data_IF_756746469827
#
_entry.id   IF_756746469827
#
_cell.length_a   1.000
_cell.length_b   1.000
_cell.length_c   1.000
_cell.angle_alpha   90.00
_cell.angle_beta   90.00
_cell.angle_gamma   90.00
#
_symmetry.space_group_name_H-M   'P 1'
#
loop_
_entity.id
_entity.type
_entity.pdbx_description
1 polymer ?
#
# COMPACT_ATOMS: atom_id res chain seq x y z
N UNK A 1 -25.20 -37.77 -73.96
CA UNK A 1 -25.89 -38.11 -72.78
C UNK A 1 -25.73 -37.82 -71.55
N UNK A 2 -25.90 -36.47 -71.23
CA UNK A 2 -26.09 -35.92 -69.64
C UNK A 2 -24.50 -35.38 -69.02
N UNK A 3 -24.30 -34.42 -68.95
CA UNK A 3 -23.65 -33.49 -68.21
C UNK A 3 -22.89 -33.77 -66.58
N UNK A 4 -22.22 -33.53 -65.94
CA UNK A 4 -22.29 -32.52 -64.67
C UNK A 4 -20.85 -32.23 -64.43
N UNK A 5 -21.08 -30.62 -64.66
CA UNK A 5 -19.10 -30.01 -63.84
C UNK A 5 -19.82 -29.81 -62.50
N UNK A 6 -18.82 -30.68 -61.69
CA UNK A 6 -18.54 -30.36 -60.00
C UNK A 6 -17.63 -29.20 -59.75
N UNK A 7 -17.97 -27.76 -60.45
CA UNK A 7 -17.22 -26.81 -60.20
C UNK A 7 -17.17 -26.99 -58.27
N UNK A 8 -15.90 -27.62 -57.62
CA UNK A 8 -15.60 -27.47 -56.45
C UNK A 8 -15.25 -25.98 -56.08
N UNK A 9 -16.72 -24.83 -56.23
CA UNK A 9 -16.22 -23.77 -55.58
C UNK A 9 -16.26 -23.57 -54.08
N UNK A 10 -14.62 -23.81 -53.19
CA UNK A 10 -14.32 -23.55 -52.16
C UNK A 10 -14.16 -22.28 -51.68
N UNK A 11 -15.35 -21.42 -51.66
CA UNK A 11 -15.40 -19.94 -50.84
C UNK A 11 -14.27 -19.97 -49.60
N UNK A 12 -13.75 -18.89 -49.85
CA UNK A 12 -12.48 -18.81 -48.90
C UNK A 12 -13.24 -18.26 -47.67
N UNK A 13 -13.67 -18.87 -47.17
CA UNK A 13 -14.16 -17.90 -45.49
C UNK A 13 -13.85 -17.12 -45.45
N UNK A 14 -14.52 -15.86 -45.61
CA UNK A 14 -13.67 -14.13 -45.44
C UNK A 14 -13.76 -14.31 -43.96
N UNK A 15 -12.74 -14.81 -43.51
CA UNK A 15 -12.44 -14.45 -41.82
C UNK A 15 -12.16 -12.54 -42.10
N UNK A 16 -12.98 -11.92 -41.37
CA UNK A 16 -13.59 -10.37 -41.76
C UNK A 16 -12.33 -9.81 -40.62
N UNK A 17 -11.73 -8.50 -41.03
CA UNK A 17 -10.90 -8.13 -40.43
C UNK A 17 -10.84 -7.81 -39.32
N UNK A 18 -12.05 -7.76 -38.79
CA UNK A 18 -12.02 -7.55 -36.92
C UNK A 18 -11.74 -8.88 -36.43
N UNK A 19 -12.31 -9.95 -36.86
CA UNK A 19 -11.29 -11.28 -36.59
C UNK A 19 -9.94 -11.39 -35.91
N UNK A 20 -9.46 -11.12 -36.68
CA UNK A 20 -7.51 -10.85 -36.74
C UNK A 20 -7.33 -9.53 -35.90
N UNK A 21 -7.95 -8.96 -35.26
CA UNK A 21 -7.79 -7.56 -34.63
C UNK A 21 -8.20 -8.39 -33.42
N UNK A 22 -9.17 -9.07 -33.19
CA UNK A 22 -9.68 -9.20 -31.47
C UNK A 22 -9.12 -10.60 -31.37
N UNK A 23 -8.15 -11.31 -31.68
CA UNK A 23 -7.28 -12.21 -31.71
C UNK A 23 -6.28 -12.07 -31.40
N UNK A 24 -5.67 -10.58 -31.96
CA UNK A 24 -4.17 -10.17 -31.50
C UNK A 24 -4.34 -9.19 -30.06
N UNK A 25 -5.93 -8.43 -29.65
CA UNK A 25 -6.31 -8.19 -28.47
C UNK A 25 -6.15 -8.77 -27.73
N UNK A 26 -6.41 -10.57 -28.03
CA UNK A 26 -6.49 -11.22 -26.97
C UNK A 26 -5.15 -11.63 -26.29
N UNK A 27 -4.41 -11.94 -27.39
CA UNK A 27 -2.85 -12.65 -26.84
C UNK A 27 -2.17 -11.31 -26.10
N UNK A 28 -1.86 -9.57 -26.69
CA UNK A 28 -1.93 -8.53 -26.07
C UNK A 28 -2.11 -8.47 -24.57
N UNK A 29 -3.40 -8.96 -24.25
CA UNK A 29 -3.99 -9.27 -23.11
C UNK A 29 -3.37 -10.33 -21.69
N UNK A 30 -3.23 -11.33 -22.70
CA UNK A 30 -2.38 -12.56 -22.19
C UNK A 30 -0.87 -12.31 -21.91
N UNK A 31 -0.24 -11.38 -22.40
CA UNK A 31 1.07 -10.95 -22.34
C UNK A 31 0.82 -9.82 -21.06
N UNK A 32 0.26 -9.06 -20.95
CA UNK A 32 -0.27 -8.02 -19.98
C UNK A 32 -0.74 -8.77 -18.58
N UNK A 33 -1.13 -9.60 -18.70
CA UNK A 33 -1.38 -10.45 -17.29
C UNK A 33 -0.08 -11.42 -16.78
N UNK A 34 0.31 -12.19 -17.53
CA UNK A 34 1.78 -12.67 -17.47
C UNK A 34 2.45 -11.68 -16.77
N UNK A 35 2.83 -10.20 -17.23
CA UNK A 35 3.98 -9.13 -16.64
C UNK A 35 3.45 -9.04 -15.14
N UNK A 36 2.26 -8.73 -15.29
CA UNK A 36 1.49 -8.33 -14.08
C UNK A 36 1.54 -9.45 -12.74
N UNK A 37 1.61 -10.92 -12.76
CA UNK A 37 1.78 -11.78 -12.85
C UNK A 37 3.66 -12.01 -11.70
N UNK A 38 4.43 -11.71 -12.86
CA UNK A 38 5.68 -11.27 -12.45
C UNK A 38 5.62 -10.50 -11.82
N UNK A 39 4.94 -9.01 -11.90
CA UNK A 39 5.51 -7.88 -10.95
C UNK A 39 5.15 -8.25 -9.85
N UNK A 40 3.84 -8.57 -9.04
CA UNK A 40 3.24 -9.40 -8.00
C UNK A 40 4.52 -9.84 -7.38
N UNK A 41 4.64 -10.76 -7.86
CA UNK A 41 5.85 -12.25 -7.79
C UNK A 41 6.94 -11.15 -7.26
N UNK A 42 7.45 -10.62 -8.34
CA UNK A 42 8.45 -9.39 -7.39
C UNK A 42 8.04 -8.58 -6.45
N UNK A 43 7.66 -7.70 -6.41
CA UNK A 43 6.35 -6.93 -5.30
C UNK A 43 6.54 -7.92 -3.91
N UNK A 44 5.89 -8.91 -4.07
CA UNK A 44 5.97 -10.49 -2.90
C UNK A 44 7.31 -10.37 -2.38
N UNK A 45 8.52 -10.59 -2.74
CA UNK A 45 9.55 -11.25 -2.92
C UNK A 45 10.17 -9.77 -2.04
N UNK A 46 10.09 -8.75 -2.84
CA UNK A 46 10.52 -7.36 -2.05
C UNK A 46 9.90 -6.96 -0.96
N UNK A 47 8.72 -7.06 -0.57
CA UNK A 47 8.03 -7.10 0.55
C UNK A 47 8.70 -7.61 1.98
N UNK A 48 9.09 -9.36 1.37
CA UNK A 48 9.44 -10.14 2.38
C UNK A 48 11.28 -9.78 3.02
N UNK A 49 11.61 -9.57 1.79
CA UNK A 49 13.15 -8.75 2.06
C UNK A 49 12.74 -7.64 2.60
N UNK A 50 12.21 -6.59 2.60
CA UNK A 50 11.90 -5.76 3.59
C UNK A 50 11.38 -5.81 4.79
N UNK A 51 10.83 -6.77 4.65
CA UNK A 51 9.85 -6.63 6.59
C UNK A 51 11.28 -7.57 7.02
N UNK A 52 12.03 -8.51 6.85
CA UNK A 52 13.27 -9.09 7.03
C UNK A 52 14.06 -7.99 7.36
N UNK A 53 14.65 -7.18 6.46
CA UNK A 53 15.52 -5.91 6.50
C UNK A 53 14.75 -4.90 7.76
N UNK A 54 13.47 -4.91 8.06
CA UNK A 54 13.28 -4.28 8.92
C UNK A 54 13.18 -4.44 10.55
N UNK A 55 13.54 -5.65 10.66
CA UNK A 55 13.22 -6.17 11.89
C UNK A 55 14.79 -5.48 12.90
N UNK A 56 15.87 -5.37 12.56
CA UNK A 56 16.69 -4.88 13.10
C UNK A 56 17.23 -3.76 13.40
N UNK A 57 16.62 -2.61 12.62
CA UNK A 57 16.47 -1.26 12.71
C UNK A 57 15.45 -1.11 13.76
N UNK A 58 13.95 -1.89 13.64
CA UNK A 58 13.51 -2.17 14.35
C UNK A 58 13.54 -1.99 16.08
N UNK A 59 14.33 -3.32 16.28
CA UNK A 59 15.26 -3.86 17.57
C UNK A 59 15.73 -2.59 18.01
N UNK A 60 16.52 -1.94 17.33
CA UNK A 60 17.48 -0.86 17.86
C UNK A 60 16.76 0.47 18.01
N UNK A 61 15.65 0.80 17.56
CA UNK A 61 14.59 1.67 17.64
C UNK A 61 14.26 1.33 18.74
N UNK A 62 13.30 0.20 19.44
CA UNK A 62 13.17 -0.02 20.69
C UNK A 62 13.98 -0.39 21.70
N UNK A 63 14.83 -0.59 21.49
CA UNK A 63 16.13 -0.31 23.12
C UNK A 63 16.43 1.13 22.84
N UNK A 64 16.82 1.96 21.76
CA UNK A 64 17.09 3.25 21.89
C UNK A 64 15.81 4.16 22.82
N UNK A 65 14.54 3.23 22.45
CA UNK A 65 13.76 4.39 22.93
C UNK A 65 13.09 3.67 24.46
N UNK A 66 13.72 2.85 24.92
CA UNK A 66 14.09 2.41 26.05
C UNK A 66 14.84 3.04 27.06
N UNK A 67 16.13 2.87 26.05
CA UNK A 67 17.71 3.72 27.27
C UNK A 67 17.35 4.97 27.17
N UNK A 68 16.27 5.94 26.73
CA UNK A 68 15.86 7.39 26.22
C UNK A 68 15.21 7.68 27.39
N UNK A 69 13.99 6.45 27.75
CA UNK A 69 12.90 6.64 29.04
C UNK A 69 13.77 6.22 30.15
N UNK A 70 14.68 5.11 29.96
CA UNK A 70 14.97 4.94 31.44
C UNK A 70 16.27 5.77 31.93
N UNK A 71 17.14 6.77 31.11
CA UNK A 71 17.84 8.18 31.17
C UNK A 71 16.96 9.56 31.68
N UNK A 72 15.76 9.68 31.30
CA UNK A 72 14.80 11.19 31.48
C UNK A 72 15.11 11.22 33.12
N UNK A 73 14.88 9.80 34.27
CA UNK A 73 14.44 10.12 35.21
C UNK A 73 15.99 11.03 35.79
N UNK A 74 16.75 10.38 35.35
CA UNK A 74 18.45 10.41 36.22
C UNK A 74 18.43 11.72 35.36
N UNK A 75 18.47 11.87 34.06
CA UNK A 75 18.88 13.26 33.67
C UNK A 75 17.93 14.53 34.46
N UNK A 76 17.13 14.40 34.19
CA UNK A 76 15.82 15.57 35.23
C UNK A 76 16.27 15.96 37.19
N UNK A 77 16.47 14.37 37.82
CA UNK A 77 16.64 14.32 38.57
C UNK A 77 18.56 15.30 39.04
N UNK A 78 19.38 15.08 38.09
CA UNK A 78 20.53 15.89 38.04
C UNK A 78 20.42 17.33 37.08
N UNK A 79 19.76 17.55 36.56
CA UNK A 79 19.12 19.05 36.40
C UNK A 79 18.34 19.73 37.62
N UNK A 80 17.76 18.73 38.39
CA UNK A 80 17.29 19.65 39.79
C UNK A 80 18.17 19.67 40.29
N UNK A 81 19.02 18.72 41.17
CA UNK A 81 20.14 19.00 41.89
C UNK A 81 21.22 20.09 41.24
N UNK A 82 21.45 20.42 39.70
CA UNK A 82 22.13 21.15 39.25
C UNK A 82 21.73 22.72 40.08
N UNK A 83 20.43 22.30 39.56
CA UNK A 83 19.68 24.15 39.74
C UNK A 83 19.23 24.51 41.23
N UNK A 84 19.55 23.42 42.03
CA UNK A 84 19.11 23.92 43.36
C UNK A 84 20.52 24.16 44.06
N UNK A 85 21.88 23.35 43.37
CA UNK A 85 23.36 24.49 43.90
C UNK A 85 23.64 25.41 43.43
N UNK A 86 22.99 25.92 42.11
CA UNK A 86 23.65 27.17 41.55
C UNK A 86 22.49 28.19 42.08
N UNK A 87 21.19 27.84 42.31
CA UNK A 87 20.37 29.11 42.66
C UNK A 87 20.16 28.79 44.22
N UNK A 88 19.51 30.40 44.82
CA UNK A 88 19.30 30.45 46.54
C UNK A 88 18.01 28.98 46.31
N UNK A 89 17.56 28.45 45.81
CA UNK A 89 16.39 27.55 45.67
C UNK A 89 16.45 26.44 47.02
N UNK A 90 15.76 26.08 47.37
CA UNK A 90 15.70 24.53 48.27
C UNK A 90 15.47 23.44 47.18
N UNK A 91 16.32 21.87 47.11
CA UNK A 91 16.32 20.88 46.29
C UNK A 91 14.60 20.65 46.02
N UNK A 92 13.62 20.77 46.91
CA UNK A 92 12.29 20.45 46.30
C UNK A 92 11.84 21.50 45.32
N UNK A 93 12.06 22.80 45.13
CA UNK A 93 11.47 23.74 44.42
C UNK A 93 12.12 23.32 43.42
N UNK A 94 13.84 23.45 43.12
CA UNK A 94 14.09 22.91 41.82
C UNK A 94 13.18 22.12 41.17
N UNK A 95 13.42 20.55 42.20
CA UNK A 95 13.12 19.61 41.59
C UNK A 95 11.31 19.91 40.89
N UNK A 96 10.37 20.26 41.83
CA UNK A 96 9.23 20.90 40.97
C UNK A 96 9.31 22.27 40.07
N UNK A 97 10.46 22.82 40.10
CA UNK A 97 10.80 23.88 39.06
C UNK A 97 11.17 23.02 37.45
N UNK A 98 12.00 22.05 37.77
CA UNK A 98 12.87 21.37 36.81
C UNK A 98 11.52 19.91 35.95
N UNK A 99 10.90 19.49 36.79
CA UNK A 99 9.81 18.78 36.78
C UNK A 99 8.39 18.84 36.00
N UNK A 100 8.07 20.48 36.50
CA UNK A 100 7.10 21.20 35.73
C UNK A 100 7.62 21.35 34.41
N UNK A 101 8.53 21.82 34.70
CA UNK A 101 8.82 22.21 32.80
C UNK A 101 9.22 20.61 31.46
N UNK A 102 10.11 19.79 32.27
CA UNK A 102 9.95 18.46 31.73
C UNK A 102 8.50 18.52 31.44
N UNK A 103 7.64 17.91 31.97
CA UNK A 103 6.58 17.38 32.16
C UNK A 103 5.62 18.35 30.67
N UNK A 104 5.47 19.89 30.85
CA UNK A 104 4.96 20.83 29.99
C UNK A 104 5.81 20.61 28.26
N UNK A 105 6.97 20.39 28.43
CA UNK A 105 7.59 19.74 27.06
C UNK A 105 7.07 18.29 26.53
N UNK A 106 7.28 17.66 27.80
CA UNK A 106 6.38 16.48 27.34
C UNK A 106 5.38 16.00 26.87
N UNK A 107 3.87 16.86 27.43
CA UNK A 107 3.32 17.08 26.94
C UNK A 107 2.82 17.51 25.54
N UNK A 108 3.89 18.45 25.48
CA UNK A 108 3.57 19.28 23.88
C UNK A 108 4.25 18.36 23.18
N UNK A 109 5.31 17.47 23.05
CA UNK A 109 5.80 16.52 21.82
C UNK A 109 4.65 15.10 21.62
N UNK A 110 4.11 15.16 22.64
CA UNK A 110 3.21 14.30 22.71
C UNK A 110 1.93 14.88 22.11
N UNK A 111 1.30 15.65 22.70
CA UNK A 111 0.29 16.58 21.92
C UNK A 111 0.34 16.36 19.69
N UNK A 112 1.88 17.41 19.54
CA UNK A 112 2.41 17.12 18.34
C UNK A 112 2.60 15.51 17.47
N UNK A 113 2.70 14.75 18.42
CA UNK A 113 3.00 13.88 17.97
C UNK A 113 1.57 13.01 17.42
N UNK A 114 0.67 12.86 17.99
CA UNK A 114 -0.89 12.67 18.24
C UNK A 114 -1.30 13.59 16.57
N UNK A 115 -1.63 14.68 16.56
CA UNK A 115 -1.74 15.59 15.48
C UNK A 115 -1.22 15.04 14.35
N UNK A 116 0.24 14.95 14.08
CA UNK A 116 1.09 14.25 13.11
C UNK A 116 0.56 13.28 12.70
N UNK A 117 0.19 11.76 13.54
CA UNK A 117 -0.39 10.48 13.76
C UNK A 117 -1.69 10.55 12.79
N UNK A 118 -2.19 11.68 13.35
CA UNK A 118 -3.67 11.69 12.68
C UNK A 118 -3.91 11.85 11.38
N UNK A 119 -3.02 12.82 11.06
CA UNK A 119 -2.97 12.84 9.44
C UNK A 119 -2.33 12.31 8.85
N UNK A 120 -1.24 11.22 9.03
CA UNK A 120 -0.71 10.47 8.44
C UNK A 120 -1.85 9.70 8.22
N UNK A 121 -2.75 8.75 8.81
CA UNK A 121 -4.03 7.99 9.40
C UNK A 121 -4.52 8.63 9.02
N UNK A 122 -5.47 9.75 8.53
CA UNK A 122 -6.47 10.16 7.42
C UNK A 122 -5.48 10.23 5.74
N UNK A 123 -4.44 10.68 5.72
CA UNK A 123 -3.92 10.06 4.56
C UNK A 123 -3.71 8.61 3.91
N UNK A 124 -3.38 7.55 4.73
CA UNK A 124 -3.64 6.44 4.56
C UNK A 124 -5.30 5.93 4.53
N UNK A 125 -6.29 6.24 5.28
CA UNK A 125 -7.24 5.75 4.28
C UNK A 125 -7.95 6.11 3.39
N UNK A 126 -7.45 7.46 3.19
CA UNK A 126 -7.77 8.21 1.49
C UNK A 126 -7.01 7.33 0.44
N UNK A 127 -6.03 6.83 0.39
CA UNK A 127 -4.97 5.80 -0.18
C UNK A 127 -5.57 4.21 -0.12
N UNK A 128 -6.30 3.94 0.61
CA UNK A 128 -7.08 2.53 1.19
C UNK A 128 -8.07 2.69 0.65
N UNK A 129 -9.14 3.63 0.68
CA UNK A 129 -10.12 3.80 -0.08
C UNK A 129 -9.80 3.54 -1.35
N UNK A 130 -8.93 4.51 -2.18
CA UNK A 130 -8.46 4.36 -3.66
C UNK A 130 -8.42 3.24 -3.43
N UNK A 131 -7.53 2.74 -3.32
CA UNK A 131 -6.77 1.75 -3.54
C UNK A 131 -8.21 -0.12 -3.63
N UNK A 132 -8.68 0.24 -2.61
CA UNK A 132 -10.07 -0.95 -3.04
C UNK A 132 -11.39 -0.49 -4.29
N UNK A 133 -11.37 0.85 -4.34
CA UNK A 133 -11.92 1.52 -5.66
C UNK A 133 -11.74 0.45 -6.69
N UNK A 134 -9.76 1.11 -6.96
CA UNK A 134 -9.20 0.31 -8.40
C UNK A 134 -9.11 -1.28 -8.83
N UNK A 135 -9.02 -1.84 -6.92
CA UNK A 135 -9.42 -3.63 -7.07
C UNK A 135 -10.31 -4.04 -7.14
N UNK A 136 -11.90 -3.44 -6.98
CA UNK A 136 -13.11 -3.39 -6.95
C UNK A 136 -13.56 -3.15 -8.75
N UNK A 137 -12.95 -2.24 -9.76
CA UNK A 137 -12.85 -1.82 -10.82
C UNK A 137 -12.07 -2.68 -11.92
N UNK A 138 -10.87 -3.32 -11.46
CA UNK A 138 -10.63 -4.38 -12.21
C UNK A 138 -10.92 -5.68 -12.38
N UNK A 139 -11.21 -6.01 -10.75
CA UNK A 139 -12.48 -7.47 -10.69
C UNK A 139 -14.00 -7.22 -11.51
N UNK A 140 -14.37 -6.06 -11.83
CA UNK A 140 -15.50 -5.75 -12.88
C UNK A 140 -15.31 -5.45 -14.28
N UNK A 141 -14.00 -5.25 -14.52
CA UNK A 141 -13.40 -5.55 -16.12
C UNK A 141 -13.03 -7.07 -16.76
N UNK A 142 -12.55 -8.00 -15.51
CA UNK A 142 -12.44 -9.24 -15.52
C UNK A 142 -13.88 -9.93 -16.07
N UNK A 143 -14.77 -9.87 -15.06
CA UNK A 143 -16.23 -10.32 -15.42
C UNK A 143 -16.83 -9.90 -16.16
N UNK A 144 -16.89 -8.96 -16.60
CA UNK A 144 -17.66 -8.40 -17.80
C UNK A 144 -17.01 -8.69 -19.25
N UNK A 145 -15.72 -9.12 -19.27
CA UNK A 145 -14.67 -9.75 -20.40
C UNK A 145 -15.24 -11.18 -21.25
N UNK A 146 -15.57 -11.82 -19.53
CA UNK A 146 -16.12 -13.46 -19.68
C UNK A 146 -17.28 -13.31 -20.20
N UNK A 147 -18.39 -12.45 -20.07
CA UNK A 147 -20.00 -12.46 -20.34
C UNK A 147 -20.22 -11.97 -21.65
N UNK A 148 -18.98 -11.93 -22.94
CA UNK A 148 -19.58 -11.79 -23.65
C UNK A 148 -19.65 -12.52 -25.43
N UNK A 149 -20.27 -13.73 -25.34
CA UNK A 149 -20.19 -14.70 -26.08
C UNK A 149 -21.74 -15.54 -26.17
N UNK A 150 -22.26 -15.32 -25.37
CA UNK A 150 -24.03 -15.63 -25.44
C UNK A 150 -24.75 -14.24 -26.07
N UNK A 151 -24.73 -14.06 -27.93
CA UNK A 151 -25.80 -13.28 -28.42
C UNK A 151 -26.36 -14.30 -28.78
N UNK A 152 -27.94 -13.76 -28.04
CA UNK A 152 -29.07 -14.74 -28.25
C UNK A 152 -29.52 -14.54 -29.70
N UNK A 153 -29.58 -16.10 -30.96
CA UNK A 153 -30.03 -16.68 -31.96
C UNK A 153 -31.27 -15.78 -32.46
N UNK A 154 -30.94 -14.67 -32.49
CA UNK A 154 -32.20 -13.81 -33.02
C UNK A 154 -32.90 -14.24 -34.56
N UNK A 155 -33.10 -15.55 -35.42
CA UNK A 155 -33.53 -15.99 -36.07
C UNK A 155 -33.81 -17.34 -35.98
N UNK A 156 -35.22 -17.80 -35.16
CA UNK A 156 -36.03 -18.76 -35.45
C UNK A 156 -37.62 -18.01 -35.79
N UNK A 157 -38.40 -18.56 -36.67
CA UNK A 157 -39.09 -18.15 -37.85
C UNK A 157 -40.33 -17.59 -37.34
#
# INVERSE_FOLDING_TARGET
>A
MVNFQTEVNGEPRRQGPVSGFASQAANVLGDVLELAELQAKLAKADAVRASGAATRPLGLLVLGACAAIASLPVLTLGLATMTAELSPLHAWQAQLLVGTAVALIACATVYFSIRRLRLAVLQFRQSADELAKNVAWAKSVVRSSGRGSNLPNRDAP
#
